data_IF_705504520403
#
_entry.id   IF_705504520403
#
_cell.length_a   1.000
_cell.length_b   1.000
_cell.length_c   1.000
_cell.angle_alpha   90.00
_cell.angle_beta   90.00
_cell.angle_gamma   90.00
#
_symmetry.space_group_name_H-M   'P 1'
#
loop_
_entity.id
_entity.type
_entity.pdbx_description
1 polymer ?
#
# COMPACT_ATOMS: atom_id res chain seq x y z
N UNK A 1 -5.27 4.94 9.34
CA UNK A 1 -5.16 3.38 9.70
C UNK A 1 -3.63 3.37 9.72
N UNK A 2 -2.89 2.44 10.80
CA UNK A 2 -1.33 2.18 10.73
C UNK A 2 -1.40 0.84 10.16
N UNK A 3 0.13 1.49 9.10
CA UNK A 3 0.84 0.14 8.49
C UNK A 3 2.03 -0.82 9.36
N UNK A 4 1.95 -1.77 9.21
CA UNK A 4 2.82 -2.82 9.65
C UNK A 4 3.67 -3.37 8.66
N UNK A 5 5.08 -4.20 8.97
CA UNK A 5 6.04 -5.00 8.21
C UNK A 5 5.76 -6.40 8.29
N UNK A 6 4.54 -6.16 8.09
CA UNK A 6 3.44 -7.73 7.19
C UNK A 6 3.47 -8.17 6.15
N UNK A 7 3.61 -9.14 5.78
CA UNK A 7 3.48 -9.15 3.93
C UNK A 7 2.15 -9.58 3.69
N UNK A 8 1.58 -9.29 3.04
CA UNK A 8 0.39 -9.76 2.48
C UNK A 8 -0.11 -10.07 1.81
N UNK A 9 -0.73 -11.59 0.93
CA UNK A 9 -1.02 -11.51 -0.11
C UNK A 9 -2.36 -10.92 -0.84
N UNK A 10 -2.33 -10.79 -1.90
CA UNK A 10 -3.75 -9.74 -2.75
C UNK A 10 -4.93 -10.11 -1.79
N UNK A 11 -5.65 -10.76 -1.59
CA UNK A 11 -6.32 -11.37 -0.87
C UNK A 11 -6.38 -10.91 1.02
N UNK A 12 -5.69 -10.45 1.34
CA UNK A 12 -4.78 -10.00 2.93
C UNK A 12 -4.59 -10.93 3.46
N UNK A 13 -4.44 -12.06 3.22
CA UNK A 13 -3.62 -13.64 3.69
C UNK A 13 -2.59 -12.91 4.74
N UNK A 14 -1.89 -12.99 5.58
CA UNK A 14 -0.92 -12.56 6.07
C UNK A 14 0.51 -13.49 5.47
N UNK A 15 1.50 -13.31 5.18
CA UNK A 15 2.06 -14.34 4.67
C UNK A 15 3.38 -14.04 5.68
N UNK A 16 3.53 -15.56 6.54
CA UNK A 16 4.49 -15.81 7.49
C UNK A 16 6.03 -15.90 6.83
N UNK A 17 6.96 -15.24 7.41
CA UNK A 17 8.76 -15.61 7.45
C UNK A 17 9.01 -14.55 6.15
N UNK A 18 8.45 -13.41 6.06
CA UNK A 18 8.76 -12.55 5.00
C UNK A 18 10.06 -11.39 5.58
N UNK A 19 11.11 -11.96 5.97
CA UNK A 19 12.00 -10.25 6.49
C UNK A 19 11.63 -9.00 5.83
N UNK A 20 11.41 -8.24 6.88
CA UNK A 20 11.54 -6.79 6.29
C UNK A 20 12.47 -6.01 7.15
N UNK A 21 13.51 -5.49 6.66
CA UNK A 21 14.31 -5.04 7.31
C UNK A 21 13.90 -3.38 8.23
N UNK A 22 13.02 -2.92 7.03
CA UNK A 22 12.15 -1.31 7.54
C UNK A 22 12.28 -1.25 8.66
N UNK A 23 12.20 0.17 9.17
CA UNK A 23 12.02 0.86 9.92
C UNK A 23 10.40 2.02 9.69
N UNK A 24 10.46 2.57 8.97
CA UNK A 24 9.60 3.22 8.46
C UNK A 24 8.00 3.04 9.75
N UNK A 25 7.60 4.24 9.89
CA UNK A 25 5.85 4.64 10.51
C UNK A 25 5.16 4.78 9.39
N UNK A 26 4.76 4.36 8.54
CA UNK A 26 3.42 5.04 7.93
C UNK A 26 2.23 4.43 8.43
N UNK A 27 1.01 5.17 8.05
CA UNK A 27 -0.27 5.40 7.88
C UNK A 27 -0.57 5.93 6.64
N UNK A 28 -1.78 5.75 6.50
CA UNK A 28 -2.68 5.72 5.55
C UNK A 28 -4.53 6.09 6.12
N UNK A 29 -4.87 7.44 5.32
CA UNK A 29 -6.18 7.56 5.37
C UNK A 29 -7.19 7.31 4.19
N UNK A 30 -7.91 6.10 4.59
CA UNK A 30 -8.34 5.77 3.16
C UNK A 30 -10.09 5.91 3.43
N UNK A 31 -10.72 6.46 1.83
CA UNK A 31 -11.90 6.11 1.91
C UNK A 31 -12.14 6.51 0.58
N UNK A 32 -13.45 6.99 0.84
CA UNK A 32 -14.29 7.44 -1.04
C UNK A 32 -14.46 8.81 -1.07
N UNK A 33 -14.60 8.89 -2.24
CA UNK A 33 -15.52 10.31 -2.64
C UNK A 33 -16.80 10.04 -2.97
N UNK A 34 -17.33 11.30 -3.55
CA UNK A 34 -18.96 11.62 -4.08
C UNK A 34 -18.97 11.14 -5.46
N UNK A 35 -17.73 10.73 -6.33
CA UNK A 35 -17.64 10.55 -7.52
C UNK A 35 -17.44 8.89 -8.03
N UNK A 36 -17.15 8.42 -6.87
CA UNK A 36 -17.10 6.84 -7.03
C UNK A 36 -15.61 6.33 -6.74
N UNK A 37 -14.51 7.54 -6.79
CA UNK A 37 -13.29 6.46 -6.27
C UNK A 37 -13.13 6.35 -5.19
N UNK A 38 -11.91 5.59 -4.57
CA UNK A 38 -11.16 5.08 -3.62
C UNK A 38 -9.92 6.05 -3.71
N UNK A 39 -9.98 6.26 -2.31
CA UNK A 39 -8.52 7.38 -1.95
C UNK A 39 -7.69 6.98 -0.59
N UNK A 40 -6.24 7.41 -0.81
CA UNK A 40 -5.36 7.05 0.28
C UNK A 40 -4.63 8.06 0.23
N UNK A 41 -4.68 8.43 1.39
CA UNK A 41 -3.63 9.55 1.73
C UNK A 41 -2.54 8.70 2.71
N UNK A 42 -1.28 8.85 2.49
CA UNK A 42 -0.45 8.02 3.01
C UNK A 42 1.02 8.97 3.32
N UNK A 43 0.94 9.08 4.50
CA UNK A 43 1.98 9.51 5.40
C UNK A 43 2.91 8.59 5.88
N UNK A 44 4.32 9.03 5.96
CA UNK A 44 5.46 8.08 6.22
C UNK A 44 6.74 9.02 6.61
N UNK A 45 7.16 8.61 8.06
CA UNK A 45 8.40 8.64 8.68
C UNK A 45 9.08 8.09 9.23
N UNK A 46 10.21 7.90 9.09
CA UNK A 46 11.68 6.94 9.63
C UNK A 46 12.06 6.19 7.87
N UNK A 47 11.60 6.58 7.32
CA UNK A 47 11.98 5.87 6.08
C UNK A 47 13.18 6.08 5.22
N UNK A 48 13.67 5.27 4.57
CA UNK A 48 14.80 5.67 4.06
C UNK A 48 14.96 6.89 3.26
N UNK A 49 15.78 8.11 3.80
CA UNK A 49 15.93 9.41 3.23
C UNK A 49 16.18 9.17 1.79
N UNK A 50 15.87 10.55 0.82
CA UNK A 50 15.25 10.82 -0.68
C UNK A 50 15.01 9.51 -1.63
N UNK A 51 14.28 8.60 -1.11
CA UNK A 51 14.01 7.25 -1.54
C UNK A 51 12.11 7.49 -2.16
N UNK A 52 12.40 6.36 -3.15
CA UNK A 52 10.75 6.07 -3.96
C UNK A 52 10.33 4.84 -3.35
N UNK A 53 8.99 5.23 -2.58
CA UNK A 53 8.51 4.12 -2.37
C UNK A 53 7.12 3.81 -3.23
N UNK A 54 6.59 2.54 -3.99
CA UNK A 54 5.54 2.55 -4.57
C UNK A 54 4.19 2.32 -3.17
N UNK A 55 3.21 3.35 -3.83
CA UNK A 55 2.10 2.85 -2.50
C UNK A 55 0.69 2.16 -3.67
N UNK A 56 0.35 1.45 -3.10
CA UNK A 56 -1.28 0.64 -3.83
C UNK A 56 -2.09 0.31 -2.67
N UNK A 57 -3.36 0.94 -3.09
CA UNK A 57 -4.81 1.19 -2.64
C UNK A 57 -5.18 -0.55 -3.70
N UNK A 58 -5.51 -1.70 -2.54
CA UNK A 58 -5.72 -2.55 -3.11
C UNK A 58 -7.43 -3.35 -2.80
N UNK A 59 -8.24 -3.26 -3.50
CA UNK A 59 -9.42 -3.13 -3.72
C UNK A 59 -10.04 -4.66 -2.95
N UNK A 60 -10.87 -4.58 -2.21
CA UNK A 60 -11.71 -6.70 -1.94
C UNK A 60 -13.16 -6.40 -2.40
N UNK A 61 -13.13 -7.97 -2.23
CA UNK A 61 -13.04 -9.21 -2.38
C UNK A 61 -12.33 -9.36 -3.34
N UNK A 62 -11.10 -10.08 -3.55
CA UNK A 62 -10.39 -10.22 -4.88
C UNK A 62 -9.55 -12.04 -4.42
N UNK A 63 -9.03 -12.24 -5.49
CA UNK A 63 -7.95 -13.55 -5.22
C UNK A 63 -6.62 -13.14 -4.68
N UNK A 64 -6.09 -14.50 -4.48
CA UNK A 64 -4.66 -14.17 -3.69
C UNK A 64 -3.71 -13.70 -4.59
N UNK A 65 -3.84 -13.60 -5.63
CA UNK A 65 -3.04 -13.28 -7.00
C UNK A 65 -2.87 -11.86 -7.43
N UNK A 66 -2.54 -11.24 -7.93
CA UNK A 66 -2.54 -10.55 -9.11
C UNK A 66 -2.98 -9.24 -8.67
N UNK A 67 -2.37 -8.46 -7.42
CA UNK A 67 -2.49 -6.74 -7.19
C UNK A 67 -1.39 -5.95 -7.45
N UNK A 68 -0.46 -6.43 -8.24
CA UNK A 68 0.51 -5.43 -8.85
C UNK A 68 -0.29 -4.29 -9.13
N UNK A 69 0.91 -3.16 -9.41
CA UNK A 69 0.09 -2.02 -10.08
C UNK A 69 -0.14 -2.22 -11.43
N UNK A 70 -1.33 -1.63 -11.79
CA UNK A 70 -1.82 -1.63 -13.01
C UNK A 70 -3.07 -2.85 -13.54
N UNK A 71 -2.67 -3.85 -12.15
CA UNK A 71 -3.86 -5.06 -12.14
C UNK A 71 -5.30 -4.47 -11.70
N UNK A 72 -6.18 -5.02 -12.20
CA UNK A 72 -7.68 -4.74 -11.57
C UNK A 72 -7.82 -4.78 -10.32
N UNK A 73 -8.69 -3.83 -10.12
CA UNK A 73 -9.04 -3.31 -8.88
C UNK A 73 -8.00 -2.75 -7.79
N UNK A 74 -6.38 -2.55 -8.34
CA UNK A 74 -5.41 -1.99 -7.80
C UNK A 74 -5.06 -0.35 -8.21
N UNK A 75 -5.24 0.49 -7.28
CA UNK A 75 -4.64 1.81 -7.91
C UNK A 75 -3.21 2.02 -7.52
N UNK A 76 -2.45 2.58 -8.06
CA UNK A 76 -0.85 2.98 -7.75
C UNK A 76 -0.58 3.98 -7.46
N UNK A 77 0.23 5.12 -6.84
CA UNK A 77 1.19 6.01 -7.28
C UNK A 77 1.95 5.47 -6.25
N UNK A 78 3.29 6.72 -6.35
CA UNK A 78 3.90 6.38 -4.89
C UNK A 78 4.38 7.93 -4.34
N UNK A 79 5.13 7.78 -3.70
CA UNK A 79 5.68 8.68 -2.51
C UNK A 79 7.17 8.65 -2.36
N UNK A 80 7.70 10.11 -2.48
CA UNK A 80 8.71 10.18 -2.45
C UNK A 80 9.61 11.04 -0.80
N UNK A 81 10.45 10.24 -0.24
CA UNK A 81 10.94 10.88 0.64
C UNK A 81 11.78 11.99 0.69
N UNK A 82 11.77 12.85 1.34
CA UNK A 82 12.99 14.28 2.19
C UNK A 82 14.34 13.23 2.58
N UNK A 83 14.86 14.24 2.92
CA UNK A 83 16.30 14.04 3.41
C UNK A 83 16.04 13.28 5.31
N UNK A 84 15.12 13.57 5.51
CA UNK A 84 14.33 13.54 6.72
C UNK A 84 13.87 11.43 6.97
N UNK A 85 13.70 11.44 5.57
CA UNK A 85 13.01 10.13 5.40
C UNK A 85 10.90 10.22 5.84
N UNK A 86 10.60 11.08 5.44
CA UNK A 86 9.46 11.89 5.97
C UNK A 86 8.73 11.93 4.82
N UNK A 87 7.59 11.57 4.10
CA UNK A 87 7.02 12.04 3.17
C UNK A 87 5.45 11.58 2.85
N UNK A 88 4.84 12.41 1.78
CA UNK A 88 3.89 11.91 1.55
C UNK A 88 3.00 12.01 0.69
N UNK A 89 1.75 10.96 0.28
CA UNK A 89 1.29 11.12 -1.04
C UNK A 89 -0.40 10.52 -0.91
N UNK A 90 -0.74 11.43 -2.26
CA UNK A 90 -2.39 10.89 -2.06
C UNK A 90 -2.69 10.10 -3.15
N UNK A 91 -3.02 9.40 -3.69
CA UNK A 91 -3.84 7.88 -4.44
C UNK A 91 -4.97 7.95 -4.71
N UNK A 92 -5.66 8.15 -6.14
CA UNK A 92 -7.10 8.17 -5.62
C UNK A 92 -7.19 7.56 -7.26
N UNK A 93 -8.42 6.66 -7.23
CA UNK A 93 -8.98 5.74 -8.78
C UNK A 93 -9.98 5.09 -8.67
N UNK A 94 -10.81 4.61 -9.86
CA UNK A 94 -12.27 4.08 -9.79
C UNK A 94 -12.38 3.26 -8.43
N UNK A 95 -13.42 3.27 -7.86
CA UNK A 95 -14.02 2.05 -7.24
C UNK A 95 -13.97 0.35 -8.22
N UNK A 96 -13.69 -0.32 -7.64
CA UNK A 96 -14.21 -1.20 -8.61
C UNK A 96 -14.97 -2.16 -8.35
N UNK A 97 -15.73 -2.61 -9.51
CA UNK A 97 -17.24 -3.20 -9.61
C UNK A 97 -17.00 -4.45 -8.55
N UNK A 98 -17.86 -4.38 -7.62
CA UNK A 98 -18.12 -5.10 -6.57
C UNK A 98 -17.43 -4.85 -5.40
N UNK A 99 -16.17 -4.29 -5.47
CA UNK A 99 -15.42 -3.76 -4.41
C UNK A 99 -16.41 -3.24 -3.05
N UNK A 100 -16.13 -3.81 -1.86
CA UNK A 100 -16.50 -2.97 -0.60
C UNK A 100 -15.69 -3.51 0.41
N UNK A 101 -14.41 -3.03 0.12
CA UNK A 101 -13.40 -2.46 1.20
C UNK A 101 -11.72 -2.59 0.65
N UNK A 102 -10.95 -1.94 1.08
CA UNK A 102 -9.52 -1.58 0.49
C UNK A 102 -8.98 -1.76 1.63
N UNK A 103 -7.55 -1.90 1.17
CA UNK A 103 -6.22 -2.01 2.07
C UNK A 103 -4.97 -1.51 1.18
N UNK A 104 -4.21 -0.77 2.39
CA UNK A 104 -3.07 0.06 1.64
C UNK A 104 -1.60 -1.40 1.77
N UNK A 105 -0.68 -1.36 0.48
CA UNK A 105 0.76 -1.50 0.81
C UNK A 105 1.90 -0.06 0.24
N UNK A 106 2.33 0.11 0.95
CA UNK A 106 3.75 0.72 0.41
C UNK A 106 4.90 -0.17 0.50
N UNK A 107 5.54 0.01 -0.73
CA UNK A 107 6.71 -1.26 -0.73
C UNK A 107 7.98 -0.36 -1.69
N UNK A 108 9.39 -0.67 -0.91
CA UNK A 108 10.27 -0.50 -1.78
C UNK A 108 10.80 -1.53 -2.37
N UNK A 109 10.69 -1.50 -4.10
CA UNK A 109 11.01 -2.59 -4.97
C UNK A 109 12.25 -3.33 -4.85
N UNK A 110 12.48 -4.51 -5.16
CA UNK A 110 13.59 -4.84 -5.03
C UNK A 110 13.89 -5.64 -6.54
N UNK A 111 15.35 -4.87 -7.41
CA UNK A 111 15.67 -4.92 -8.66
C UNK A 111 16.18 -6.37 -8.98
N UNK A 112 16.35 -7.60 -7.88
CA UNK A 112 16.96 -8.77 -8.47
C UNK A 112 15.59 -9.61 -7.12
N UNK A 113 14.68 -9.67 -6.34
CA UNK A 113 13.52 -10.07 -5.89
C UNK A 113 12.51 -9.98 -6.23
N UNK A 114 11.23 -11.18 -5.94
CA UNK A 114 10.14 -10.97 -6.13
C UNK A 114 9.16 -10.19 -4.65
N UNK A 115 10.16 -10.56 -3.67
CA UNK A 115 10.18 -10.03 -2.28
C UNK A 115 10.81 -8.11 -2.04
N UNK A 116 9.70 -7.62 -2.02
CA UNK A 116 10.14 -5.98 -1.63
C UNK A 116 11.32 -5.79 -0.90
N UNK A 117 12.55 -4.64 -0.91
CA UNK A 117 12.92 -4.62 -0.05
C UNK A 117 12.45 -4.28 1.22
N UNK A 118 11.60 -3.62 1.14
CA UNK A 118 10.67 -3.20 2.32
C UNK A 118 9.81 -2.98 2.26
N UNK A 119 8.66 -3.42 2.94
CA UNK A 119 7.07 -2.94 3.06
C UNK A 119 6.21 -3.01 3.90
N UNK A 120 5.43 -2.37 3.78
CA UNK A 120 3.93 -1.93 5.12
C UNK A 120 3.15 -1.96 4.17
N UNK A 121 2.26 -2.93 5.18
CA UNK A 121 0.53 -3.16 4.69
C UNK A 121 -0.29 -2.48 5.93
N UNK A 122 -1.50 -2.37 5.41
CA UNK A 122 -2.34 -1.95 6.35
C UNK A 122 -2.76 -3.26 7.30
N UNK A 123 -3.07 -2.95 9.10
CA UNK A 123 -3.30 -4.30 9.83
C UNK A 123 -4.53 -4.09 9.53
N UNK A 124 -5.41 -3.32 8.55
CA UNK A 124 -7.00 -4.20 8.48
C UNK A 124 -7.40 -3.54 7.10
N UNK A 125 -8.55 -4.13 6.47
CA UNK A 125 -9.47 -3.76 5.36
C UNK A 125 -9.98 -2.53 5.75
N UNK A 126 -10.23 -1.41 5.25
CA UNK A 126 -11.33 -0.27 5.89
C UNK A 126 -12.55 -0.71 4.83
N UNK A 127 -13.72 -0.55 4.59
CA UNK A 127 -14.83 -0.25 4.01
C UNK A 127 -14.98 0.68 3.35
N UNK A 128 -15.30 0.97 1.81
CA UNK A 128 -15.13 1.88 1.09
C UNK A 128 -16.73 1.85 -0.04
#
# INVERSE_FOLDING_TARGET
MPLSGKWRACDFTDLKWVPNPGYARPVAHVGTDTAGNVMATVDIATARPNTRYDVRIVQTPRPSSGCAAGAPGVVSGGLQTDAAGGGSTTVVGPVATGATGAWVIVDLPSGSSQTPTEFYTSEFIAAI
#
